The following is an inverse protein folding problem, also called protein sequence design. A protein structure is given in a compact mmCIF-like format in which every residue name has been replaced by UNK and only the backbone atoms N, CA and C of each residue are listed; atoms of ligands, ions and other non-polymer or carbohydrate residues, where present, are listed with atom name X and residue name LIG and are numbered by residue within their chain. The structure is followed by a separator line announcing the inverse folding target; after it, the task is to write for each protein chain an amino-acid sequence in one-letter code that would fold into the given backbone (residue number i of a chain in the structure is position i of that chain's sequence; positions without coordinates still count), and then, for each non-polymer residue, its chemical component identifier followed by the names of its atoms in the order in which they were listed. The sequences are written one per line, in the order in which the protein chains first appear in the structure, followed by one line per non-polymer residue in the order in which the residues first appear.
data_IF_675137154466
#
_entry.id   IF_675137154466
#
_cell.length_a   1.000
_cell.length_b   1.000
_cell.length_c   1.000
_cell.angle_alpha   90.00
_cell.angle_beta   90.00
_cell.angle_gamma   90.00
#
_symmetry.space_group_name_H-M   'P 1'
#
loop_
_entity.id
_entity.type
_entity.pdbx_description
1 polymer ?
#
# COMPACT_ATOMS: atom_id res chain seq x y z
N UNK A 1 24.40 32.33 -12.65
CA UNK A 1 23.38 31.74 -12.71
C UNK A 1 24.27 30.47 -12.58
N UNK A 2 23.57 29.15 -12.36
CA UNK A 2 24.07 27.80 -12.30
C UNK A 2 24.48 27.17 -13.45
N UNK A 3 25.65 26.89 -13.85
CA UNK A 3 25.58 25.69 -15.02
C UNK A 3 24.91 24.92 -14.70
N UNK A 4 24.44 24.12 -16.05
CA UNK A 4 23.96 23.34 -16.63
C UNK A 4 24.33 21.81 -15.71
N UNK A 5 25.81 21.84 -15.61
CA UNK A 5 26.50 21.07 -14.75
C UNK A 5 26.15 21.03 -13.20
N UNK A 6 25.95 22.29 -13.06
CA UNK A 6 25.39 22.04 -10.99
C UNK A 6 23.96 21.84 -11.00
N UNK A 7 22.72 22.29 -12.00
CA UNK A 7 21.83 21.29 -11.73
C UNK A 7 21.63 20.08 -12.10
N UNK A 8 22.53 19.82 -13.10
CA UNK A 8 22.67 17.65 -13.26
C UNK A 8 22.78 17.20 -11.82
N UNK A 9 24.08 17.66 -11.59
CA UNK A 9 24.66 17.69 -9.87
C UNK A 9 23.92 17.51 -8.77
N UNK A 10 22.93 18.56 -8.77
CA UNK A 10 21.75 18.80 -7.94
C UNK A 10 20.68 17.65 -8.14
N UNK A 11 20.69 17.82 -9.20
CA UNK A 11 19.32 16.89 -9.51
C UNK A 11 19.43 15.46 -9.01
N UNK A 12 21.13 15.26 -8.84
CA UNK A 12 21.58 13.64 -9.20
C UNK A 12 21.77 13.57 -7.43
N UNK A 13 22.03 14.93 -7.02
CA UNK A 13 21.69 14.77 -5.50
C UNK A 13 20.76 14.34 -4.52
N UNK A 14 19.50 14.58 -5.05
CA UNK A 14 18.17 14.73 -4.80
C UNK A 14 17.41 13.73 -5.45
N UNK A 15 18.01 12.56 -5.88
CA UNK A 15 17.63 11.15 -6.20
C UNK A 15 17.63 10.47 -4.95
N UNK A 16 17.01 9.59 -4.61
CA UNK A 16 16.83 8.36 -3.38
C UNK A 16 18.13 7.16 -3.98
N UNK A 17 18.80 6.92 -3.31
CA UNK A 17 19.67 6.04 -3.72
C UNK A 17 19.12 4.36 -3.76
N UNK A 18 18.95 3.87 -4.88
CA UNK A 18 18.15 2.52 -4.53
C UNK A 18 18.59 1.65 -3.31
N UNK A 19 19.65 1.79 -3.11
CA UNK A 19 20.29 1.00 -1.67
C UNK A 19 19.55 1.32 -0.39
N UNK A 20 18.93 3.05 -0.13
CA UNK A 20 18.75 3.62 0.61
C UNK A 20 17.15 2.82 0.72
N UNK A 21 16.60 2.86 -0.81
CA UNK A 21 14.89 3.12 -0.91
C UNK A 21 15.08 0.92 -0.86
N UNK A 22 16.10 0.55 -0.96
CA UNK A 22 15.57 -1.17 -0.35
C UNK A 22 15.93 -1.65 1.26
N UNK A 23 16.75 -0.51 1.68
CA UNK A 23 17.23 -0.56 3.38
C UNK A 23 15.96 -0.25 3.88
N UNK A 24 14.92 1.21 3.26
CA UNK A 24 13.69 1.29 4.11
C UNK A 24 12.29 0.37 3.60
N UNK A 25 12.27 0.24 2.77
CA UNK A 25 11.52 -1.46 2.32
C UNK A 25 11.92 -2.58 3.51
N UNK A 26 13.27 -2.89 3.78
CA UNK A 26 13.12 -4.08 4.48
C UNK A 26 13.35 -3.23 5.66
N UNK A 27 13.38 -2.59 6.59
CA UNK A 27 13.23 -1.95 7.76
C UNK A 27 11.51 -2.08 8.06
N UNK A 28 11.01 -1.72 6.71
CA UNK A 28 8.81 -1.72 7.11
C UNK A 28 8.56 -2.73 6.97
N UNK A 29 9.40 -4.03 5.92
CA UNK A 29 9.04 -5.45 5.53
C UNK A 29 9.15 -6.13 7.09
N UNK A 30 10.28 -5.61 7.99
CA UNK A 30 10.68 -6.11 9.26
C UNK A 30 10.11 -6.35 9.99
N UNK A 31 9.53 -4.79 10.52
CA UNK A 31 8.66 -4.22 11.17
C UNK A 31 7.09 -4.92 11.33
N UNK A 32 6.53 -5.31 9.84
CA UNK A 32 5.10 -6.00 9.11
C UNK A 32 5.55 -7.53 9.64
N UNK A 33 7.02 -7.86 9.37
CA UNK A 33 7.14 -9.45 9.93
C UNK A 33 7.18 -9.59 11.32
N UNK A 34 7.89 -8.50 11.79
CA UNK A 34 7.89 -8.72 13.04
C UNK A 34 6.25 -8.84 14.08
N UNK A 35 5.73 -8.19 14.13
CA UNK A 35 3.96 -8.01 14.22
C UNK A 35 3.42 -9.42 13.96
N UNK A 36 3.95 -9.78 12.72
CA UNK A 36 3.51 -11.01 12.14
C UNK A 36 3.63 -12.38 12.84
N UNK A 37 4.79 -12.58 12.83
CA UNK A 37 5.50 -13.61 14.04
C UNK A 37 5.01 -13.38 15.49
N UNK A 38 5.17 -12.19 16.11
CA UNK A 38 4.58 -12.08 17.56
C UNK A 38 3.42 -12.74 17.55
N UNK A 39 2.38 -12.29 16.75
CA UNK A 39 1.31 -12.54 16.50
C UNK A 39 0.92 -14.07 16.42
N UNK A 40 1.47 -14.83 15.26
CA UNK A 40 1.59 -16.28 15.39
C UNK A 40 2.15 -16.95 16.31
N UNK A 41 3.07 -16.43 16.76
CA UNK A 41 3.95 -17.43 18.26
C UNK A 41 2.91 -16.95 19.14
N UNK A 42 2.60 -16.24 19.76
CA UNK A 42 1.37 -15.72 20.64
C UNK A 42 0.16 -16.57 20.91
N UNK A 43 -0.42 -16.93 19.28
CA UNK A 43 -2.03 -18.04 19.46
C UNK A 43 -1.15 -19.07 19.36
N UNK A 44 0.25 -19.89 19.07
CA UNK A 44 0.91 -20.74 19.31
C UNK A 44 0.80 -21.20 20.83
N UNK A 45 2.00 -20.28 21.69
CA UNK A 45 1.65 -20.31 22.74
C UNK A 45 0.45 -20.80 23.53
N UNK A 46 -0.38 -19.73 23.11
CA UNK A 46 -1.91 -19.90 24.02
C UNK A 46 -2.42 -21.16 23.17
N UNK A 47 -2.41 -21.65 22.68
CA UNK A 47 -3.10 -22.78 21.92
C UNK A 47 -2.45 -24.43 22.57
N UNK A 48 -1.17 -24.14 23.19
CA UNK A 48 -0.57 -25.48 23.69
C UNK A 48 -0.47 -24.84 25.42
N UNK A 49 -1.40 -23.86 25.75
CA UNK A 49 -1.31 -23.80 27.28
C UNK A 49 -0.26 -23.28 27.75
N UNK A 50 1.54 -22.67 26.93
CA UNK A 50 2.15 -22.32 27.78
C UNK A 50 1.88 -21.10 27.70
N UNK A 51 2.92 -20.55 29.21
CA UNK A 51 2.91 -19.01 29.52
C UNK A 51 3.42 -18.56 28.78
N UNK A 52 3.48 -17.21 28.52
CA UNK A 52 3.90 -16.59 27.62
C UNK A 52 4.56 -15.58 29.06
N UNK A 53 5.98 -15.72 29.30
CA UNK A 53 6.42 -14.48 30.31
C UNK A 53 6.57 -13.45 30.00
N UNK A 54 6.50 -12.23 30.69
CA UNK A 54 6.56 -10.92 30.47
C UNK A 54 8.30 -10.64 30.80
N UNK A 55 9.14 -10.43 29.90
CA UNK A 55 10.50 -10.61 30.17
C UNK A 55 10.76 -9.36 30.46
N UNK A 56 10.44 -8.09 30.63
CA UNK A 56 10.73 -6.53 31.07
C UNK A 56 9.33 -6.13 31.71
N UNK A 57 9.35 -6.15 33.04
CA UNK A 57 8.38 -5.14 33.95
C UNK A 57 8.31 -4.07 33.41
N UNK A 58 6.97 -3.76 32.74
CA UNK A 58 6.69 -1.83 32.52
C UNK A 58 6.55 -1.92 31.11
N UNK A 59 7.56 -2.83 30.27
CA UNK A 59 6.54 -3.02 28.52
C UNK A 59 6.03 -4.26 28.75
N UNK A 60 5.24 -4.07 28.06
CA UNK A 60 4.68 -5.81 27.48
C UNK A 60 5.58 -6.55 26.64
N UNK A 61 6.39 -7.12 26.97
CA UNK A 61 7.37 -7.40 25.74
C UNK A 61 7.28 -9.27 26.56
N UNK A 62 6.91 -9.98 25.62
CA UNK A 62 6.82 -11.55 25.93
C UNK A 62 7.85 -12.24 25.08
N UNK A 63 8.04 -13.14 25.81
CA UNK A 63 8.70 -14.23 25.12
C UNK A 63 8.06 -13.93 23.45
N UNK A 64 7.46 -14.70 23.28
CA UNK A 64 6.73 -14.71 22.08
C UNK A 64 7.24 -12.68 20.83
N UNK A 65 7.03 -11.76 21.60
CA UNK A 65 7.47 -11.08 21.12
C UNK A 65 8.81 -10.52 20.57
N UNK A 66 9.45 -11.16 21.39
CA UNK A 66 11.63 -11.19 21.06
C UNK A 66 11.49 -11.67 20.18
N UNK A 67 11.35 -13.40 20.37
CA UNK A 67 11.52 -14.16 18.94
C UNK A 67 11.18 -13.82 18.10
N UNK A 68 9.58 -13.35 17.67
CA UNK A 68 8.76 -12.61 16.44
C UNK A 68 9.96 -11.92 15.60
N UNK A 69 10.39 -10.68 16.62
CA UNK A 69 11.01 -9.66 16.13
C UNK A 69 12.71 -10.48 15.76
N UNK A 70 13.24 -11.23 16.47
CA UNK A 70 14.82 -12.08 16.28
C UNK A 70 14.62 -12.52 14.96
N UNK A 71 13.38 -12.87 14.65
CA UNK A 71 13.41 -13.83 13.21
C UNK A 71 13.21 -12.95 12.19
N UNK A 72 12.00 -11.77 12.53
CA UNK A 72 12.16 -10.76 11.11
C UNK A 72 13.46 -10.16 10.92
N UNK A 73 14.18 -10.05 12.09
CA UNK A 73 15.65 -9.36 11.83
C UNK A 73 16.91 -10.31 11.04
N UNK A 74 16.31 -11.72 11.31
CA UNK A 74 17.25 -12.81 10.73
C UNK A 74 17.69 -12.86 9.30
N UNK A 75 15.34 -12.70 9.15
CA UNK A 75 15.43 -12.67 7.70
C UNK A 75 15.44 -11.71 6.75
N UNK A 76 15.40 -10.41 7.58
CA UNK A 76 15.70 -9.23 6.73
C UNK A 76 17.08 -9.20 6.23
N UNK A 77 18.03 -9.56 7.73
CA UNK A 77 19.44 -9.76 7.24
C UNK A 77 20.06 -10.21 6.37
N UNK A 78 19.17 -11.89 6.47
CA UNK A 78 19.24 -13.00 5.89
C UNK A 78 19.40 -12.38 4.51
N UNK A 79 18.34 -11.72 4.08
CA UNK A 79 17.90 -11.17 2.77
C UNK A 79 18.99 -10.38 2.06
N UNK A 80 19.28 -9.38 2.94
CA UNK A 80 20.18 -9.09 2.54
C UNK A 80 21.48 -8.94 2.06
N UNK A 81 21.97 -9.91 2.88
CA UNK A 81 23.50 -10.39 3.21
C UNK A 81 23.52 -12.35 1.88
N UNK A 82 22.48 -12.48 1.11
CA UNK A 82 22.07 -12.88 -0.11
C UNK A 82 22.70 -12.12 -1.17
N UNK A 83 23.71 -12.55 -1.75
CA UNK A 83 23.89 -11.80 -2.47
C UNK A 83 23.09 -11.78 -3.98
N UNK A 84 22.28 -12.95 -4.64
CA UNK A 84 21.15 -13.22 -5.60
C UNK A 84 20.24 -12.15 -5.39
N UNK A 85 19.56 -12.13 -3.92
CA UNK A 85 18.38 -11.56 -3.49
C UNK A 85 18.50 -10.03 -3.29
N UNK A 86 19.72 -9.60 -2.90
CA UNK A 86 20.28 -8.53 -3.41
C UNK A 86 20.45 -7.71 -4.16
N UNK A 87 21.32 -8.33 -5.48
CA UNK A 87 21.52 -7.88 -6.64
C UNK A 87 19.67 -7.87 -7.51
N UNK A 88 18.36 -8.25 -6.97
CA UNK A 88 17.28 -8.32 -7.64
C UNK A 88 16.64 -7.17 -6.73
N UNK A 89 16.62 -7.22 -5.56
CA UNK A 89 16.32 -6.06 -4.69
C UNK A 89 16.84 -4.89 -5.06
N UNK A 90 18.11 -4.70 -5.53
CA UNK A 90 18.58 -3.62 -6.20
C UNK A 90 17.91 -3.13 -7.71
N UNK A 91 17.85 -4.33 -8.52
CA UNK A 91 17.55 -4.42 -10.42
C UNK A 91 16.04 -3.45 -9.89
N UNK A 92 15.46 -4.29 -9.36
CA UNK A 92 13.48 -3.89 -8.77
C UNK A 92 13.65 -2.04 -8.43
N UNK A 93 14.83 -1.72 -7.05
CA UNK A 93 14.33 0.01 -6.79
C UNK A 93 15.07 0.39 -8.00
N UNK A 94 16.00 -0.03 -8.40
CA UNK A 94 16.51 0.94 -9.72
C UNK A 94 15.45 1.12 -10.47
N UNK A 95 14.45 0.12 -11.15
CA UNK A 95 13.76 0.25 -12.24
C UNK A 95 12.70 1.28 -11.64
N UNK A 96 12.17 1.00 -10.24
CA UNK A 96 11.38 2.16 -9.51
C UNK A 96 11.00 3.30 -9.85
N UNK A 97 12.62 3.56 -9.88
CA UNK A 97 13.77 5.15 -9.96
C UNK A 97 13.51 5.50 -10.90
N UNK A 98 13.15 4.77 -12.03
CA UNK A 98 12.93 4.95 -13.85
C UNK A 98 11.31 5.59 -13.95
N UNK A 99 10.80 5.34 -12.98
CA UNK A 99 9.07 6.07 -13.00
C UNK A 99 8.90 7.00 -12.81
N UNK A 100 8.13 7.89 -13.88
CA UNK A 100 8.06 9.32 -13.34
C UNK A 100 6.59 9.17 -12.74
N UNK A 101 6.85 9.58 -11.38
CA UNK A 101 5.65 9.75 -10.61
C UNK A 101 4.77 10.90 -10.50
N UNK A 102 3.52 11.05 -10.91
CA UNK A 102 2.51 12.12 -11.30
C UNK A 102 2.71 12.84 -9.72
N UNK A 103 2.77 14.24 -10.43
CA UNK A 103 2.84 15.64 -9.31
C UNK A 103 1.38 15.19 -7.83
N UNK A 104 1.52 15.63 -7.06
CA UNK A 104 0.42 15.86 -6.27
C UNK A 104 -0.64 16.63 -6.88
N UNK A 105 -0.19 17.71 -7.57
CA UNK A 105 -1.04 18.76 -8.59
C UNK A 105 -2.04 17.70 -9.24
N UNK A 106 -0.75 16.94 -10.41
CA UNK A 106 -1.73 16.17 -11.31
C UNK A 106 -2.90 15.33 -10.78
N UNK A 107 -2.37 14.78 -9.65
CA UNK A 107 -2.94 13.21 -9.13
C UNK A 107 -4.44 14.22 -8.91
N UNK A 108 -4.31 15.53 -7.81
CA UNK A 108 -5.83 15.70 -7.45
C UNK A 108 -6.25 16.26 -8.50
N UNK A 109 -6.13 17.30 -9.45
CA UNK A 109 -6.72 17.69 -10.65
C UNK A 109 -7.66 16.77 -11.46
N UNK A 110 -6.50 15.49 -12.02
CA UNK A 110 -7.30 14.10 -12.38
C UNK A 110 -8.19 13.39 -11.20
N UNK A 111 -8.11 13.23 -10.09
CA UNK A 111 -8.91 12.67 -9.43
C UNK A 111 -10.48 13.63 -9.28
N UNK A 112 -10.24 15.15 -8.86
CA UNK A 112 -11.03 16.00 -9.07
C UNK A 112 -12.37 15.74 -10.82
N UNK A 113 -11.45 15.90 -11.82
CA UNK A 113 -11.66 15.58 -12.44
C UNK A 113 -12.55 14.11 -12.86
N UNK A 114 -12.42 13.21 -12.66
CA UNK A 114 -12.82 11.67 -12.52
C UNK A 114 -14.37 11.73 -12.13
N UNK A 115 -14.10 12.62 -10.75
CA UNK A 115 -15.75 12.72 -10.01
C UNK A 115 -16.49 13.33 -10.10
N UNK A 116 -16.05 14.59 -10.94
CA UNK A 116 -16.83 15.40 -11.75
C UNK A 116 -17.35 14.71 -12.44
N UNK A 117 -16.94 14.01 -13.65
CA UNK A 117 -17.61 12.91 -14.28
C UNK A 117 -18.71 12.29 -13.93
N UNK A 118 -17.78 11.51 -13.35
CA UNK A 118 -18.38 10.43 -12.68
C UNK A 118 -19.80 10.47 -11.90
N UNK A 119 -20.16 12.18 -11.68
CA UNK A 119 -21.26 12.86 -10.52
C UNK A 119 -22.35 13.20 -11.99
N UNK A 120 -21.54 13.97 -12.92
CA UNK A 120 -22.15 14.09 -14.34
C UNK A 120 -22.86 12.86 -14.93
N UNK A 121 -22.17 11.64 -14.72
CA UNK A 121 -22.87 10.40 -15.37
C UNK A 121 -23.84 9.75 -14.57
N UNK A 122 -24.16 9.99 -13.32
CA UNK A 122 -24.74 9.32 -12.63
C UNK A 122 -26.24 10.12 -12.28
N UNK A 123 -25.80 11.93 -12.61
CA UNK A 123 -27.02 12.52 -13.09
C UNK A 123 -28.03 12.01 -14.10
N UNK A 124 -27.17 12.08 -15.26
CA UNK A 124 -27.54 11.56 -16.53
C UNK A 124 -28.75 10.30 -16.14
N UNK A 125 -27.95 9.16 -15.58
CA UNK A 125 -28.04 8.17 -15.65
C UNK A 125 -29.84 7.78 -14.65
N UNK A 126 -29.67 8.94 -13.50
CA UNK A 126 -30.80 9.22 -12.94
C UNK A 126 -31.78 9.19 -13.39
N UNK A 127 -31.78 10.28 -14.49
CA UNK A 127 -32.94 11.18 -15.03
C UNK A 127 -33.54 9.72 -16.43
N UNK A 128 -32.34 9.11 -17.08
CA UNK A 128 -32.90 8.20 -17.69
C UNK A 128 -33.66 7.31 -16.78
N UNK A 129 -32.94 6.66 -16.22
CA UNK A 129 -33.83 5.41 -15.26
C UNK A 129 -34.68 5.95 -14.66
N UNK A 130 -35.34 7.15 -14.22
CA UNK A 130 -36.54 7.80 -13.72
C UNK A 130 -37.22 7.96 -14.59
N UNK A 131 -37.15 8.38 -16.14
CA UNK A 131 -38.03 8.07 -17.32
C UNK A 131 -38.50 6.90 -17.46
N UNK A 132 -37.39 5.81 -17.62
CA UNK A 132 -37.85 4.53 -17.90
C UNK A 132 -38.64 3.82 -17.06
N UNK A 133 -38.71 4.21 -15.75
CA UNK A 133 -39.46 3.69 -14.49
C UNK A 133 -41.09 3.88 -15.02
N UNK A 134 -40.93 5.07 -15.24
CA UNK A 134 -42.55 6.00 -15.40
C UNK A 134 -43.37 5.30 -16.41
N UNK A 135 -42.33 5.14 -17.69
CA UNK A 135 -42.65 4.43 -19.13
C UNK A 135 -43.20 3.08 -18.93
N UNK A 136 -42.47 2.67 -18.26
CA UNK A 136 -42.22 0.94 -18.10
C UNK A 136 -43.22 0.10 -17.29
N UNK A 137 -43.35 0.56 -16.04
CA UNK A 137 -43.94 0.49 -14.43
C UNK A 137 -45.73 1.04 -14.48
N UNK A 138 -45.15 1.99 -14.88
CA UNK A 138 -46.82 3.28 -14.45
C UNK A 138 -47.79 3.16 -15.87
N UNK A 139 -46.41 3.50 -17.00
CA UNK A 139 -47.63 3.98 -18.70
C UNK A 139 -48.11 2.80 -19.36
N UNK A 140 -46.98 1.78 -19.31
CA UNK A 140 -47.21 0.81 -20.19
C UNK A 140 -48.61 -0.27 -19.60
N UNK A 141 -48.70 -0.53 -18.25
CA UNK A 141 -49.63 -1.42 -17.80
C UNK A 141 -50.78 -0.65 -17.96
N UNK A 142 -51.31 0.87 -17.40
CA UNK A 142 -52.50 1.77 -17.95
C UNK A 142 -52.65 1.38 -19.04
N UNK A 143 -52.05 1.41 -20.35
CA UNK A 143 -52.27 1.38 -21.82
C UNK A 143 -52.92 -0.21 -21.59
N UNK A 144 -52.04 -0.89 -21.31
CA UNK A 144 -52.36 -2.53 -21.77
C UNK A 144 -53.99 -3.01 -20.78
N UNK A 145 -53.92 -2.40 -19.64
CA UNK A 145 -55.05 -3.01 -19.14
C UNK A 145 -56.71 -1.91 -19.45
N UNK A 146 -56.40 -1.82 -20.58
CA UNK A 146 -57.66 -0.71 -21.11
C UNK A 146 -57.79 -1.48 -22.19
N UNK A 147 -56.94 -2.64 -23.06
CA UNK A 147 -57.12 -3.08 -23.87
C UNK A 147 -57.44 -4.42 -23.86
#
# INVERSE_FOLDING_TARGET
MATASEASQQANRSAMDPKRLVVIFLLLAGIVTGLFFEHVLGLIWARFGWGDPILVEGVDWQVSTLVGYLLAVGLAVGTWLHPKTQAVALDIASELMKVTWPSWTETRSSTVAVIVASLVAAVILFFIDSIAYRLMVEWLPAVWGKL
#
